data_IF_376734351441
#
_entry.id   IF_376734351441
#
_cell.length_a   1.000
_cell.length_b   1.000
_cell.length_c   1.000
_cell.angle_alpha   90.00
_cell.angle_beta   90.00
_cell.angle_gamma   90.00
#
_symmetry.space_group_name_H-M   'P 1'
#
loop_
_entity.id
_entity.type
_entity.pdbx_description
1 polymer ?
#
# COMPACT_ATOMS: atom_id res chain seq x y z
N UNK A 1 -27.64 94.07 -31.78
CA UNK A 1 -28.76 94.13 -31.38
C UNK A 1 -29.02 92.73 -31.13
N UNK A 2 -30.50 92.37 -30.35
CA UNK A 2 -30.86 91.02 -30.37
C UNK A 2 -30.38 90.42 -28.74
N UNK A 3 -30.57 90.00 -27.58
CA UNK A 3 -30.19 89.60 -26.53
C UNK A 3 -30.90 88.06 -27.14
N UNK A 4 -30.35 86.87 -26.57
CA UNK A 4 -30.77 85.59 -25.95
C UNK A 4 -30.76 85.21 -24.84
N UNK A 5 -31.48 84.69 -24.24
CA UNK A 5 -31.83 84.63 -23.28
C UNK A 5 -31.02 83.46 -22.76
N UNK A 6 -30.04 82.67 -21.54
CA UNK A 6 -30.11 81.69 -20.79
C UNK A 6 -31.53 81.25 -20.28
N UNK A 7 -31.59 80.09 -20.48
CA UNK A 7 -32.61 79.29 -19.66
C UNK A 7 -31.61 78.18 -19.06
N UNK A 8 -32.11 77.87 -17.70
CA UNK A 8 -31.34 76.93 -16.96
C UNK A 8 -32.07 75.83 -16.92
N UNK A 9 -31.68 74.35 -16.90
CA UNK A 9 -32.25 73.22 -16.48
C UNK A 9 -32.01 72.73 -15.47
N UNK A 10 -32.67 71.93 -14.84
CA UNK A 10 -32.74 71.16 -13.64
C UNK A 10 -31.51 70.46 -13.42
N UNK A 11 -31.47 70.33 -12.36
CA UNK A 11 -30.68 68.77 -11.36
C UNK A 11 -31.73 68.02 -11.24
N UNK A 12 -30.97 67.19 -10.94
CA UNK A 12 -31.22 65.81 -10.44
C UNK A 12 -32.28 64.46 -11.25
N UNK A 13 -31.06 63.55 -11.80
CA UNK A 13 -30.98 62.17 -11.58
C UNK A 13 -30.14 61.39 -11.06
N UNK A 14 -29.96 61.94 -9.59
CA UNK A 14 -28.78 60.36 -8.72
C UNK A 14 -29.10 58.86 -8.99
N UNK A 15 -28.86 58.20 -9.86
CA UNK A 15 -28.84 56.75 -9.95
C UNK A 15 -28.17 56.57 -9.15
N UNK A 16 -28.62 55.76 -8.03
CA UNK A 16 -27.87 54.84 -7.48
C UNK A 16 -27.41 53.54 -7.89
N UNK A 17 -26.30 53.22 -8.43
CA UNK A 17 -25.94 52.09 -8.78
C UNK A 17 -25.33 51.37 -7.61
N UNK A 18 -26.47 50.32 -7.00
CA UNK A 18 -26.51 49.66 -6.25
C UNK A 18 -25.37 48.14 -6.07
N UNK A 19 -24.25 48.57 -6.00
CA UNK A 19 -23.19 47.15 -6.84
C UNK A 19 -23.70 45.95 -5.89
N UNK A 20 -24.71 44.81 -6.42
CA UNK A 20 -24.85 44.14 -6.15
C UNK A 20 -23.80 42.96 -6.02
N UNK A 21 -22.90 43.35 -4.93
CA UNK A 21 -21.35 42.22 -4.83
C UNK A 21 -22.27 40.92 -4.71
N UNK A 22 -22.60 40.20 -5.77
CA UNK A 22 -22.50 38.50 -6.04
C UNK A 22 -21.14 38.25 -5.52
N UNK A 23 -21.47 37.70 -4.19
CA UNK A 23 -20.47 36.69 -3.45
C UNK A 23 -20.79 35.32 -4.30
N UNK A 24 -19.89 35.21 -5.43
CA UNK A 24 -20.11 34.27 -5.84
C UNK A 24 -19.93 33.22 -5.02
N UNK A 25 -20.52 32.02 -4.48
CA UNK A 25 -19.40 30.59 -3.58
C UNK A 25 -18.63 30.63 -4.09
N UNK A 26 -17.17 30.92 -3.97
CA UNK A 26 -15.96 30.45 -4.59
C UNK A 26 -16.05 28.84 -4.43
N UNK A 27 -16.27 27.77 -5.67
CA UNK A 27 -16.46 27.09 -6.03
C UNK A 27 -15.15 26.75 -5.06
N UNK A 28 -15.33 25.94 -3.70
CA UNK A 28 -14.14 25.19 -3.00
C UNK A 28 -13.67 24.07 -3.66
N UNK A 29 -12.49 24.53 -4.16
CA UNK A 29 -11.53 23.86 -5.24
C UNK A 29 -11.49 22.14 -4.02
N UNK A 30 -12.28 21.30 -4.73
CA UNK A 30 -12.16 19.58 -4.01
C UNK A 30 -10.79 19.39 -3.47
N UNK A 31 -10.14 19.35 -2.27
CA UNK A 31 -8.93 19.49 -2.09
C UNK A 31 -9.30 17.59 -2.28
N UNK A 32 -7.86 17.55 -3.24
CA UNK A 32 -7.13 16.60 -3.54
C UNK A 32 -6.52 15.90 -2.99
N UNK A 33 -6.09 14.24 -2.09
CA UNK A 33 -5.37 13.89 -1.41
C UNK A 33 -4.43 12.92 -2.34
N UNK A 34 -3.46 12.64 -1.82
CA UNK A 34 -2.19 12.03 -2.72
C UNK A 34 -2.05 10.56 -1.94
N UNK A 35 -2.18 9.70 -2.72
CA UNK A 35 -2.11 8.43 -2.14
C UNK A 35 -0.85 7.69 -2.60
N UNK A 36 -0.04 7.31 -2.15
CA UNK A 36 1.75 6.99 -2.75
C UNK A 36 1.43 5.34 -2.65
N UNK A 37 1.79 4.52 -3.72
CA UNK A 37 1.67 3.23 -3.35
C UNK A 37 2.55 2.93 -4.42
N UNK A 38 2.85 1.16 -4.28
CA UNK A 38 3.64 0.28 -5.31
C UNK A 38 3.03 0.55 -6.46
N UNK A 39 4.07 0.04 -7.89
CA UNK A 39 3.99 0.46 -9.65
C UNK A 39 2.51 -0.11 -9.60
N UNK A 40 2.18 0.13 -10.85
CA UNK A 40 1.10 -0.74 -11.37
C UNK A 40 1.20 -2.09 -11.44
N UNK A 41 0.68 -3.16 -11.33
CA UNK A 41 0.91 -4.33 -11.27
C UNK A 41 1.14 -5.15 -9.96
N UNK A 42 1.15 -4.10 -8.93
CA UNK A 42 1.51 -4.97 -8.03
C UNK A 42 -0.13 -5.01 -7.07
N UNK A 43 0.13 -5.61 -5.44
CA UNK A 43 -0.94 -5.54 -5.24
C UNK A 43 -1.56 -4.57 -4.62
N UNK A 44 -0.59 -3.89 -3.73
CA UNK A 44 -0.61 -2.43 -3.21
C UNK A 44 -1.14 -1.01 -3.87
N UNK A 45 -1.37 -1.34 -5.48
CA UNK A 45 -1.56 -0.42 -6.28
C UNK A 45 -3.22 -0.78 -6.33
N UNK A 46 -3.40 -2.12 -6.75
CA UNK A 46 -4.70 -1.98 -6.92
C UNK A 46 -5.65 -1.95 -5.40
N UNK A 47 -5.05 -1.80 -4.11
CA UNK A 47 -5.43 -1.88 -2.60
C UNK A 47 -6.14 -0.46 -2.91
N UNK A 48 -4.90 0.12 -3.21
CA UNK A 48 -4.89 1.98 -3.28
C UNK A 48 -6.14 2.34 -4.11
N UNK A 49 -6.14 1.77 -4.93
CA UNK A 49 -7.24 2.49 -6.10
C UNK A 49 -8.54 2.09 -5.68
N UNK A 50 -9.07 0.65 -4.90
CA UNK A 50 -10.24 0.71 -4.37
C UNK A 50 -10.62 1.53 -3.13
N UNK A 51 -9.15 1.46 -2.42
CA UNK A 51 -9.65 2.72 -1.19
C UNK A 51 -10.24 3.72 -1.66
N UNK A 52 -9.52 4.51 -2.85
CA UNK A 52 -9.53 5.67 -3.76
C UNK A 52 -10.94 5.52 -4.10
N UNK A 53 -11.10 4.91 -5.12
CA UNK A 53 -12.71 4.60 -5.51
C UNK A 53 -13.71 4.70 -4.05
N UNK A 54 -13.38 3.82 -2.91
CA UNK A 54 -14.43 3.78 -1.65
C UNK A 54 -14.14 5.32 -1.33
N UNK A 55 -13.65 5.91 -1.07
CA UNK A 55 -13.76 7.61 -0.40
C UNK A 55 -14.21 8.32 -1.16
N UNK A 56 -14.24 8.30 -2.40
CA UNK A 56 -15.16 8.99 -3.65
C UNK A 56 -16.66 8.68 -3.83
N UNK A 57 -16.84 7.39 -2.97
CA UNK A 57 -17.97 7.50 -3.39
C UNK A 57 -19.28 7.34 -1.96
N UNK A 58 -18.21 7.01 -0.46
CA UNK A 58 -18.46 6.95 1.04
C UNK A 58 -18.32 8.32 1.32
N UNK A 59 -17.44 9.22 1.07
CA UNK A 59 -16.76 10.32 1.94
C UNK A 59 -16.76 11.36 0.65
N UNK A 60 -17.50 11.36 -0.69
CA UNK A 60 -17.00 12.57 -1.74
C UNK A 60 -15.50 13.04 -1.56
N UNK A 61 -14.45 12.52 -1.23
CA UNK A 61 -12.82 12.75 -0.98
C UNK A 61 -12.33 12.41 -2.62
N UNK A 62 -11.68 13.60 -3.31
CA UNK A 62 -10.84 12.85 -4.30
C UNK A 62 -9.54 12.51 -3.47
N UNK A 63 -9.62 10.93 -3.90
CA UNK A 63 -7.72 10.39 -3.49
C UNK A 63 -7.31 10.24 -4.75
N UNK A 64 -5.94 10.91 -5.32
CA UNK A 64 -5.25 10.58 -6.45
C UNK A 64 -4.14 9.38 -6.00
N UNK A 65 -4.33 8.09 -6.67
CA UNK A 65 -3.22 7.13 -6.36
C UNK A 65 -2.00 7.58 -7.42
N UNK A 66 -0.81 7.56 -6.53
CA UNK A 66 0.15 8.19 -6.99
C UNK A 66 1.40 6.89 -6.88
N UNK A 67 1.57 6.03 -8.08
CA UNK A 67 2.88 4.88 -7.88
C UNK A 67 3.73 5.59 -7.88
N UNK A 68 4.78 4.84 -6.77
CA UNK A 68 6.05 5.03 -7.02
C UNK A 68 6.95 3.89 -6.85
N UNK A 69 7.85 3.64 -6.94
CA UNK A 69 9.34 2.96 -7.22
C UNK A 69 9.27 2.03 -6.21
N UNK A 70 8.87 2.14 -5.30
CA UNK A 70 8.76 1.07 -4.01
C UNK A 70 8.90 1.94 -2.79
N UNK A 71 8.77 1.24 -1.53
CA UNK A 71 8.82 1.93 -0.12
C UNK A 71 9.74 2.88 0.52
N UNK A 72 10.64 2.63 0.03
CA UNK A 72 12.21 3.69 -0.24
C UNK A 72 11.87 4.71 -0.35
N UNK A 73 10.76 4.98 -1.33
CA UNK A 73 10.51 6.49 -2.01
C UNK A 73 8.98 6.87 -1.32
N UNK A 74 7.96 5.79 -0.95
CA UNK A 74 6.88 5.95 -0.11
C UNK A 74 6.99 6.71 1.04
N UNK A 75 7.19 5.68 1.58
CA UNK A 75 7.74 6.22 3.54
C UNK A 75 8.18 7.75 3.50
N UNK A 76 9.24 7.82 2.83
CA UNK A 76 9.60 9.18 3.04
C UNK A 76 8.81 10.69 2.47
N UNK A 77 8.15 10.41 1.17
CA UNK A 77 6.67 10.94 1.06
C UNK A 77 5.94 11.70 1.99
N UNK A 78 5.62 10.47 2.34
CA UNK A 78 4.51 10.75 3.61
C UNK A 78 5.10 11.07 4.66
N UNK A 79 6.22 10.80 4.71
CA UNK A 79 6.58 11.48 6.15
C UNK A 79 7.46 13.09 6.45
N UNK A 80 7.54 13.63 4.98
CA UNK A 80 7.46 14.91 4.48
C UNK A 80 6.20 15.43 3.96
N UNK A 81 5.28 14.95 4.60
CA UNK A 81 4.16 15.48 3.77
C UNK A 81 3.90 15.67 2.35
N UNK A 82 4.47 15.09 1.43
CA UNK A 82 4.86 15.22 -0.20
C UNK A 82 3.49 14.38 -0.32
N UNK A 83 2.96 13.09 0.34
CA UNK A 83 2.04 12.82 -0.49
C UNK A 83 0.57 12.46 1.19
N UNK A 84 -0.32 12.16 0.94
CA UNK A 84 -1.11 12.35 2.36
C UNK A 84 -1.27 11.18 2.98
N UNK A 85 -1.24 10.11 2.15
CA UNK A 85 -1.47 8.41 2.82
C UNK A 85 -0.70 7.67 1.92
N UNK A 86 0.25 6.92 2.74
CA UNK A 86 1.48 6.15 2.04
C UNK A 86 0.41 3.80 2.01
N UNK A 87 0.78 3.24 1.38
CA UNK A 87 0.36 1.77 1.31
C UNK A 87 1.64 1.02 1.35
N UNK A 88 2.78 0.83 2.48
CA UNK A 88 3.67 0.04 2.76
C UNK A 88 3.78 -0.91 3.51
N UNK A 89 4.86 -1.72 3.63
CA UNK A 89 5.01 -2.32 4.58
C UNK A 89 5.23 -2.27 6.02
N UNK A 90 5.35 -3.10 7.23
CA UNK A 90 5.24 -2.60 8.76
C UNK A 90 7.05 -2.39 9.04
N UNK A 91 7.61 -2.57 8.18
CA UNK A 91 8.94 -2.86 8.20
C UNK A 91 9.40 -1.32 7.83
N UNK A 92 9.01 -1.08 6.54
CA UNK A 92 9.19 -0.07 5.86
C UNK A 92 8.75 1.72 6.71
N UNK A 93 7.34 1.21 7.44
CA UNK A 93 6.98 2.37 8.35
C UNK A 93 8.13 2.56 9.40
N UNK A 94 8.40 1.49 10.04
CA UNK A 94 9.26 1.41 11.40
C UNK A 94 10.95 1.75 10.69
N UNK A 95 10.94 1.87 9.67
CA UNK A 95 12.53 2.01 9.49
C UNK A 95 12.63 3.54 9.51
N UNK A 96 11.32 3.82 8.48
CA UNK A 96 10.70 5.43 8.57
C UNK A 96 11.35 6.63 9.52
N UNK A 97 10.65 5.70 10.58
CA UNK A 97 10.30 6.49 11.98
C UNK A 97 11.60 6.41 12.89
N UNK A 98 12.11 5.49 12.45
CA UNK A 98 13.84 5.13 13.24
C UNK A 98 14.78 5.91 12.58
N UNK A 99 14.23 5.98 11.41
CA UNK A 99 15.31 7.26 9.88
C UNK A 99 15.15 8.91 10.28
N UNK A 100 14.12 9.01 11.41
CA UNK A 100 14.09 10.56 11.72
C UNK A 100 13.08 11.41 10.79
N UNK A 101 11.76 9.86 10.61
CA UNK A 101 10.76 10.70 9.65
C UNK A 101 9.81 10.80 10.94
N UNK A 102 9.85 11.84 12.03
CA UNK A 102 9.22 12.27 13.54
C UNK A 102 7.98 12.22 12.87
N UNK A 103 7.10 13.08 11.97
CA UNK A 103 5.80 13.37 11.61
C UNK A 103 4.98 12.29 10.82
N UNK A 104 5.95 11.03 11.06
CA UNK A 104 5.52 9.79 10.16
C UNK A 104 4.22 9.16 11.14
N UNK A 105 3.27 8.82 10.72
CA UNK A 105 2.24 8.28 11.72
C UNK A 105 1.16 6.85 11.19
N UNK A 106 0.92 6.13 11.90
CA UNK A 106 -0.23 4.79 11.42
C UNK A 106 -1.14 5.58 11.26
N UNK A 107 -1.85 4.76 10.25
CA UNK A 107 -3.72 4.93 10.14
C UNK A 107 -3.86 3.60 10.17
N UNK A 108 -3.75 2.44 9.99
CA UNK A 108 -3.98 0.77 10.18
C UNK A 108 -3.47 0.11 9.56
N UNK A 109 -3.51 -1.34 9.78
CA UNK A 109 -2.76 -2.10 8.90
C UNK A 109 -4.29 -2.57 8.01
N UNK A 110 -3.79 -2.63 6.42
CA UNK A 110 -4.98 -2.92 5.46
C UNK A 110 -4.96 -4.37 5.43
N UNK A 111 -4.06 -5.49 4.98
CA UNK A 111 -3.78 -6.70 5.02
C UNK A 111 -3.11 -7.20 5.81
N UNK A 112 -2.40 -8.75 5.83
CA UNK A 112 -1.53 -9.28 5.89
C UNK A 112 -1.03 -9.90 3.99
N UNK A 113 0.29 -9.39 4.01
CA UNK A 113 0.89 -9.59 3.02
C UNK A 113 1.54 -11.39 2.76
N UNK A 114 1.14 -12.30 2.18
CA UNK A 114 1.29 -13.81 1.92
C UNK A 114 2.47 -13.56 0.48
N UNK A 115 3.57 -13.93 1.15
CA UNK A 115 4.66 -13.79 0.13
C UNK A 115 5.89 -15.04 0.00
N UNK A 116 5.10 -15.79 -0.85
CA UNK A 116 6.07 -16.66 -1.23
C UNK A 116 7.09 -16.81 -2.22
N UNK A 117 8.26 -17.27 -2.51
CA UNK A 117 8.69 -17.46 -3.59
C UNK A 117 8.16 -18.23 -4.75
N UNK A 118 7.79 -17.88 -5.80
CA UNK A 118 6.98 -18.61 -7.21
C UNK A 118 8.28 -18.93 -7.64
N UNK A 119 8.35 -20.50 -8.37
CA UNK A 119 8.97 -20.66 -9.20
C UNK A 119 8.06 -21.29 -10.44
N UNK A 120 8.42 -21.54 -11.95
CA UNK A 120 8.08 -22.35 -12.76
C UNK A 120 7.30 -24.05 -12.19
N UNK A 121 6.15 -23.88 -12.21
CA UNK A 121 5.50 -25.83 -12.35
C UNK A 121 6.49 -26.71 -12.44
N UNK A 122 6.74 -26.56 -14.00
CA UNK A 122 7.85 -27.94 -14.26
C UNK A 122 9.29 -27.53 -13.58
N UNK A 123 9.41 -26.73 -13.21
CA UNK A 123 10.75 -26.67 -12.63
C UNK A 123 11.78 -27.71 -12.10
N UNK A 124 10.77 -28.68 -11.01
CA UNK A 124 11.17 -29.51 -10.15
C UNK A 124 11.24 -29.23 -8.58
N UNK A 125 11.58 -27.83 -8.85
CA UNK A 125 12.17 -26.88 -7.30
C UNK A 125 10.29 -27.13 -6.07
N UNK A 126 10.39 -27.68 -5.46
CA UNK A 126 8.85 -27.65 -4.19
C UNK A 126 9.36 -26.98 -3.03
N UNK A 127 10.30 -26.57 -2.05
CA UNK A 127 10.73 -25.98 -1.32
C UNK A 127 11.86 -25.02 -1.06
N UNK A 128 12.24 -23.70 -0.41
CA UNK A 128 12.82 -22.94 -0.33
C UNK A 128 14.67 -23.12 -0.38
N UNK A 129 15.19 -24.73 0.10
CA UNK A 129 16.59 -25.16 0.15
C UNK A 129 16.22 -26.02 -1.25
N UNK A 130 15.87 -25.86 -2.55
CA UNK A 130 15.90 -26.04 -3.82
C UNK A 130 16.34 -25.38 -4.60
N UNK A 131 16.56 -23.87 -3.27
CA UNK A 131 17.27 -22.92 -4.25
C UNK A 131 18.69 -22.61 -4.38
N UNK A 132 19.41 -23.83 -3.75
CA UNK A 132 21.09 -24.23 -3.70
C UNK A 132 21.33 -23.74 -5.12
N UNK A 133 22.10 -22.85 -5.48
CA UNK A 133 22.94 -22.44 -6.93
C UNK A 133 22.22 -22.31 -8.07
N UNK A 134 20.41 -22.00 -7.70
CA UNK A 134 19.50 -20.81 -8.59
C UNK A 134 19.72 -19.31 -8.54
N UNK A 135 19.16 -19.17 -9.62
CA UNK A 135 19.26 -17.40 -9.81
C UNK A 135 17.80 -16.66 -9.25
N UNK A 136 18.11 -15.96 -7.71
CA UNK A 136 17.37 -15.38 -7.34
C UNK A 136 17.52 -14.41 -7.39
N UNK A 137 16.16 -13.48 -7.50
CA UNK A 137 15.74 -11.81 -7.23
C UNK A 137 16.01 -11.21 -5.94
N UNK A 138 17.02 -10.03 -6.06
CA UNK A 138 17.50 -9.79 -4.86
C UNK A 138 18.03 -8.30 -4.84
N UNK A 139 18.42 -7.71 -3.88
CA UNK A 139 19.04 -6.62 -3.81
C UNK A 139 17.67 -5.26 -4.07
N UNK A 140 17.15 -5.04 -4.58
CA UNK A 140 15.81 -4.73 -4.10
C UNK A 140 15.92 -3.30 -3.74
N UNK A 141 16.44 -2.76 -5.24
CA UNK A 141 17.63 -1.14 -4.48
C UNK A 141 16.30 -0.22 -4.24
N UNK A 142 14.88 -0.06 -4.59
CA UNK A 142 13.25 0.37 -4.66
C UNK A 142 13.44 0.10 -3.19
N UNK A 143 13.53 -1.24 -2.71
CA UNK A 143 12.40 -1.84 -1.40
C UNK A 143 13.12 -2.62 -0.55
N UNK A 144 14.54 -2.15 -0.14
CA UNK A 144 15.29 -3.18 0.96
C UNK A 144 15.24 -3.85 2.16
N UNK A 145 13.83 -3.73 2.16
CA UNK A 145 13.26 -4.65 3.01
C UNK A 145 12.45 -5.72 2.55
N UNK A 146 12.55 -5.94 1.27
CA UNK A 146 12.12 -7.35 0.38
C UNK A 146 13.58 -7.85 0.50
N UNK A 147 14.52 -7.63 -0.02
CA UNK A 147 15.87 -7.74 0.20
C UNK A 147 16.04 -8.75 1.77
N UNK A 148 15.79 -8.10 2.79
CA UNK A 148 15.83 -9.05 4.27
C UNK A 148 14.83 -9.46 3.92
N UNK A 149 13.60 -9.50 3.19
CA UNK A 149 12.53 -10.87 3.53
C UNK A 149 13.26 -11.80 2.87
N UNK A 150 13.72 -11.43 1.53
CA UNK A 150 14.28 -12.58 0.79
C UNK A 150 15.34 -13.40 1.37
N UNK A 151 16.28 -12.46 2.52
CA UNK A 151 17.45 -13.38 3.16
C UNK A 151 16.84 -14.35 4.06
N UNK A 152 15.91 -13.41 4.60
CA UNK A 152 15.37 -13.94 5.99
C UNK A 152 14.29 -15.69 5.41
N UNK A 153 13.87 -15.68 4.52
CA UNK A 153 13.10 -16.87 3.59
C UNK A 153 14.09 -17.82 3.39
N UNK A 154 15.64 -17.29 2.80
CA UNK A 154 16.65 -18.16 2.27
C UNK A 154 17.18 -18.82 3.79
N UNK A 155 17.07 -18.11 4.66
CA UNK A 155 17.79 -18.13 5.80
C UNK A 155 17.06 -19.72 6.47
N UNK A 156 15.44 -19.43 6.46
CA UNK A 156 14.29 -20.50 7.26
C UNK A 156 14.77 -22.16 6.08
N UNK A 157 15.75 -21.96 5.34
CA UNK A 157 16.14 -23.12 4.87
C UNK A 157 17.60 -23.49 5.12
N UNK A 158 18.12 -22.75 5.68
CA UNK A 158 19.60 -23.01 5.97
C UNK A 158 20.47 -22.55 4.86
N UNK A 159 19.93 -21.77 3.96
CA UNK A 159 20.66 -20.79 2.65
C UNK A 159 20.96 -19.22 2.93
N UNK A 160 22.22 -19.33 2.62
CA UNK A 160 22.27 -17.40 2.16
C UNK A 160 22.42 -16.93 1.07
N UNK A 161 23.06 -15.82 0.67
CA UNK A 161 23.34 -15.41 -0.61
C UNK A 161 24.24 -16.08 -1.17
N UNK A 162 24.95 -16.57 -0.28
CA UNK A 162 26.40 -17.30 -0.93
C UNK A 162 25.81 -18.64 -1.82
N UNK A 163 24.73 -19.11 -1.25
CA UNK A 163 24.33 -20.20 -1.90
C UNK A 163 23.85 -20.19 -3.01
N UNK A 164 23.02 -18.74 -3.76
CA UNK A 164 22.36 -18.61 -4.94
C UNK A 164 23.15 -17.87 -5.68
N UNK A 165 22.57 -17.86 -6.95
CA UNK A 165 23.36 -16.85 -7.87
C UNK A 165 22.38 -15.75 -7.81
N UNK A 166 22.64 -14.45 -7.49
CA UNK A 166 21.68 -13.13 -7.33
C UNK A 166 21.49 -12.48 -8.88
N UNK A 167 20.45 -12.07 -9.01
CA UNK A 167 20.13 -11.19 -10.00
C UNK A 167 19.18 -10.15 -9.08
N UNK A 168 19.97 -8.64 -9.51
CA UNK A 168 19.51 -7.91 -9.34
C UNK A 168 18.39 -7.22 -9.90
N UNK A 169 17.41 -6.31 -8.85
CA UNK A 169 15.91 -6.20 -9.58
C UNK A 169 15.66 -5.01 -8.46
N UNK A 170 15.30 -3.52 -9.04
CA UNK A 170 14.35 -2.75 -8.45
C UNK A 170 13.73 -2.51 -6.97
N UNK A 171 12.68 -3.39 -7.36
CA UNK A 171 11.02 -4.13 -7.08
C UNK A 171 10.71 -5.08 -7.59
N UNK A 172 9.73 -5.68 -6.61
CA UNK A 172 8.91 -7.20 -7.06
C UNK A 172 8.17 -7.16 -8.09
N UNK A 173 7.86 -5.85 -9.07
CA UNK A 173 7.21 -6.07 -10.19
C UNK A 173 8.77 -6.45 -11.24
N UNK A 174 9.55 -5.17 -11.33
CA UNK A 174 10.69 -5.71 -12.59
C UNK A 174 11.29 -7.72 -11.54
N UNK A 175 11.26 -7.91 -10.36
CA UNK A 175 11.43 -9.39 -10.24
C UNK A 175 10.34 -10.60 -10.76
N UNK A 176 9.27 -9.90 -10.99
CA UNK A 176 8.08 -11.03 -11.75
C UNK A 176 8.73 -11.24 -13.43
N UNK A 177 8.86 -9.33 -14.18
CA UNK A 177 9.17 -9.10 -15.36
C UNK A 177 10.31 -10.72 -15.75
N UNK A 178 11.69 -10.14 -14.65
CA UNK A 178 12.47 -11.28 -15.08
C UNK A 178 12.51 -12.52 -15.21
N UNK A 179 11.69 -13.19 -14.06
CA UNK A 179 11.33 -14.36 -13.79
C UNK A 179 10.71 -14.70 -15.48
N UNK A 180 9.73 -14.09 -15.54
CA UNK A 180 8.80 -14.45 -17.18
C UNK A 180 9.84 -14.20 -18.39
N UNK A 181 10.87 -13.35 -18.26
CA UNK A 181 11.98 -13.79 -19.31
C UNK A 181 13.32 -14.06 -19.14
N UNK A 182 13.17 -15.35 -18.37
CA UNK A 182 13.81 -16.38 -17.76
C UNK A 182 15.45 -16.24 -17.65
N UNK A 183 15.76 -14.71 -16.75
CA UNK A 183 16.43 -14.24 -16.62
C UNK A 183 16.57 -14.42 -14.69
N UNK A 184 15.39 -15.00 -14.30
CA UNK A 184 15.65 -15.78 -13.10
C UNK A 184 14.73 -16.73 -13.11
N UNK A 185 15.35 -18.17 -11.66
CA UNK A 185 14.50 -19.32 -11.53
C UNK A 185 13.19 -18.87 -10.70
N UNK A 186 13.44 -17.94 -9.75
CA UNK A 186 12.34 -17.53 -8.85
C UNK A 186 11.70 -15.56 -8.94
N UNK A 187 10.76 -15.91 -8.64
CA UNK A 187 10.42 -13.93 -7.94
C UNK A 187 9.90 -14.24 -6.93
N UNK A 188 10.14 -13.14 -5.90
CA UNK A 188 9.00 -12.75 -4.79
C UNK A 188 8.21 -11.89 -5.20
N UNK A 189 6.87 -12.02 -4.84
CA UNK A 189 5.48 -11.36 -5.00
C UNK A 189 4.43 -11.78 -3.74
N UNK A 190 3.82 -11.49 -3.60
CA UNK A 190 2.45 -11.50 -2.95
C UNK A 190 1.35 -11.74 -3.78
N UNK A 191 0.65 -13.06 -2.71
CA UNK A 191 -0.77 -13.75 -3.64
C UNK A 191 -1.50 -12.28 -3.90
N UNK A 192 -2.60 -12.58 -5.07
CA UNK A 192 -3.79 -11.47 -5.22
C UNK A 192 -3.07 -10.19 -5.95
N UNK A 193 -1.59 -10.15 -6.01
CA UNK A 193 -0.96 -8.85 -7.10
C UNK A 193 -1.26 -10.01 -8.74
N UNK A 194 -1.38 -8.49 -9.75
CA UNK A 194 -1.70 -9.10 -10.60
C UNK A 194 -0.78 -9.57 -11.69
N UNK A 195 0.04 -9.53 -11.08
CA UNK A 195 1.73 -9.70 -12.31
C UNK A 195 2.42 -11.47 -11.52
N UNK A 196 0.98 -11.99 -10.42
CA UNK A 196 0.82 -13.34 -9.76
C UNK A 196 0.48 -13.87 -11.17
N UNK A 197 -0.73 -13.71 -11.84
CA UNK A 197 -1.20 -14.51 -12.37
C UNK A 197 -1.13 -14.06 -13.49
N UNK A 198 -0.65 -12.84 -14.42
CA UNK A 198 0.30 -12.22 -15.51
C UNK A 198 1.32 -13.50 -15.21
N UNK A 199 2.35 -13.91 -14.48
CA UNK A 199 3.15 -14.93 -14.51
C UNK A 199 3.03 -16.59 -14.99
N UNK A 200 1.81 -16.83 -14.08
CA UNK A 200 1.41 -18.26 -14.00
C UNK A 200 0.95 -18.00 -15.55
N UNK A 201 0.28 -17.04 -16.26
CA UNK A 201 0.01 -17.47 -17.41
C UNK A 201 0.93 -17.93 -19.01
N UNK A 202 1.93 -16.44 -18.28
CA UNK A 202 3.26 -16.31 -19.27
C UNK A 202 4.15 -17.89 -19.63
N UNK A 203 4.43 -18.17 -18.08
CA UNK A 203 5.55 -19.76 -18.08
C UNK A 203 4.66 -20.48 -18.28
N UNK A 204 3.58 -20.81 -18.48
CA UNK A 204 2.44 -21.86 -18.43
C UNK A 204 2.77 -22.71 -17.30
N UNK A 205 2.16 -21.54 -15.77
CA UNK A 205 2.11 -22.12 -14.74
C UNK A 205 3.11 -22.13 -13.94
N UNK A 206 2.64 -21.58 -12.44
CA UNK A 206 3.67 -21.02 -11.55
C UNK A 206 3.44 -22.50 -10.02
N UNK A 207 4.81 -22.28 -9.35
CA UNK A 207 4.14 -22.76 -7.87
C UNK A 207 4.78 -21.66 -7.09
N UNK A 208 4.51 -21.70 -5.73
CA UNK A 208 4.85 -21.11 -4.28
C UNK A 208 5.75 -22.17 -4.11
N UNK A 209 6.89 -21.57 -3.66
CA UNK A 209 7.48 -22.67 -2.52
C UNK A 209 7.39 -22.75 -1.49
N UNK A 210 7.47 -23.80 -0.50
CA UNK A 210 7.47 -24.31 0.83
C UNK A 210 7.85 -23.97 1.65
N UNK A 211 8.09 -22.94 2.60
CA UNK A 211 8.90 -22.80 3.90
C UNK A 211 8.88 -23.65 4.32
N UNK A 212 9.77 -24.18 5.29
CA UNK A 212 9.95 -24.80 6.66
C UNK A 212 9.41 -24.52 7.76
N UNK A 213 8.18 -24.25 8.56
CA UNK A 213 8.22 -24.28 9.58
C UNK A 213 9.59 -24.00 10.94
N UNK A 214 9.76 -25.25 10.47
CA UNK A 214 11.03 -24.92 12.08
C UNK A 214 12.35 -24.08 11.82
N UNK A 215 12.38 -23.55 10.42
CA UNK A 215 13.14 -22.52 9.87
C UNK A 215 12.47 -21.07 10.48
N UNK A 216 11.61 -21.06 10.79
CA UNK A 216 11.04 -19.37 11.23
C UNK A 216 12.27 -19.06 12.04
N UNK A 217 12.44 -19.57 13.27
CA UNK A 217 13.70 -18.86 14.35
C UNK A 217 14.58 -18.59 13.58
N UNK A 218 15.26 -18.55 12.51
CA UNK A 218 16.75 -18.22 11.81
C UNK A 218 15.83 -16.80 10.78
N UNK A 219 14.64 -17.04 10.46
CA UNK A 219 14.21 -16.06 9.34
C UNK A 219 14.06 -15.11 10.22
N UNK A 220 13.24 -15.22 11.71
CA UNK A 220 12.97 -13.68 12.78
C UNK A 220 13.95 -13.59 13.57
N UNK A 221 15.36 -14.06 13.16
CA UNK A 221 16.71 -13.03 13.25
C UNK A 221 17.02 -11.92 12.44
N UNK A 222 16.48 -11.99 11.36
CA UNK A 222 16.55 -11.25 10.04
C UNK A 222 15.58 -10.31 9.90
N UNK A 223 14.42 -10.99 10.52
CA UNK A 223 12.89 -10.05 9.93
C UNK A 223 12.12 -10.56 11.06
N UNK A 224 12.03 -9.89 12.28
CA UNK A 224 11.82 -10.19 13.36
C UNK A 224 9.16 -9.78 13.19
N UNK A 225 9.44 -9.18 12.29
CA UNK A 225 8.33 -9.00 12.37
C UNK A 225 7.22 -10.19 10.99
N UNK A 226 8.11 -11.41 10.31
CA UNK A 226 7.09 -11.80 9.74
C UNK A 226 6.51 -13.38 10.29
N UNK A 227 5.73 -13.87 10.14
CA UNK A 227 4.46 -14.76 10.36
C UNK A 227 4.60 -16.01 9.64
N UNK A 228 3.91 -16.95 10.14
CA UNK A 228 3.64 -18.00 8.68
C UNK A 228 2.04 -17.73 9.03
N UNK A 229 1.68 -18.05 8.05
CA UNK A 229 -0.37 -18.26 7.47
C UNK A 229 -0.49 -19.19 6.59
N UNK A 230 -1.46 -19.81 7.58
CA UNK A 230 -2.04 -21.08 6.64
C UNK A 230 -2.80 -20.66 5.38
N UNK A 231 -2.29 -21.24 5.01
CA UNK A 231 -3.29 -21.35 2.99
C UNK A 231 -3.77 -22.03 2.63
N UNK A 232 -5.01 -22.27 1.68
CA UNK A 232 -5.09 -23.40 1.08
C UNK A 232 -5.51 -23.14 -0.37
N UNK A 233 -5.52 -24.24 -1.21
CA UNK A 233 -5.79 -24.41 -2.36
C UNK A 233 -7.77 -23.25 -3.06
N UNK A 234 -6.98 -22.42 -3.87
CA UNK A 234 -8.12 -21.45 -4.37
C UNK A 234 -7.93 -20.41 -5.12
N UNK A 235 -8.80 -19.33 -6.02
CA UNK A 235 -8.96 -18.65 -6.94
C UNK A 235 -7.82 -17.76 -6.57
N UNK A 236 -7.74 -17.54 -5.32
CA UNK A 236 -6.77 -16.20 -4.71
C UNK A 236 -5.23 -16.68 -4.49
N UNK A 237 -5.29 -18.46 -4.66
CA UNK A 237 -4.21 -18.23 -4.06
C UNK A 237 -3.31 -19.29 -5.51
N UNK A 238 -2.89 -18.44 -6.43
CA UNK A 238 -2.58 -19.24 -7.80
C UNK A 238 -1.74 -20.11 -7.75
N UNK A 239 -1.36 -21.22 -7.94
CA UNK A 239 -0.04 -22.57 -8.17
C UNK A 239 0.15 -23.31 -6.75
N UNK A 240 -1.40 -22.71 -6.27
CA UNK A 240 -1.19 -23.50 -4.69
C UNK A 240 -2.37 -24.77 -5.43
N UNK A 241 -1.75 -26.15 -5.31
CA UNK A 241 -2.32 -27.54 -5.39
C UNK A 241 -2.94 -28.23 -3.41
N UNK A 242 -2.38 -27.67 -2.69
CA UNK A 242 -2.44 -28.30 -1.23
C UNK A 242 -2.25 -27.60 -0.14
N UNK A 243 -3.06 -27.29 0.92
CA UNK A 243 -2.72 -26.62 2.28
C UNK A 243 -1.25 -26.54 2.47
N UNK A 244 -0.76 -25.59 2.70
CA UNK A 244 0.49 -24.89 2.78
C UNK A 244 1.05 -23.65 3.73
N UNK A 245 1.62 -23.67 4.59
CA UNK A 245 2.06 -22.20 5.25
C UNK A 245 3.25 -21.35 4.10
N UNK A 246 2.96 -19.71 4.38
CA UNK A 246 3.57 -19.25 3.49
C UNK A 246 4.19 -17.94 4.72
N UNK A 247 5.21 -17.57 4.24
CA UNK A 247 6.20 -16.24 4.91
C UNK A 247 4.81 -15.19 4.70
N UNK A 248 4.25 -13.93 6.00
CA UNK A 248 3.63 -13.24 5.88
C UNK A 248 4.04 -11.94 6.94
N UNK A 249 3.52 -10.70 6.42
CA UNK A 249 3.98 -9.83 7.18
C UNK A 249 2.80 -8.50 6.83
N UNK A 250 2.69 -7.73 7.38
CA UNK A 250 1.41 -6.72 7.63
C UNK A 250 2.01 -5.46 6.22
N UNK A 251 0.98 -5.56 5.50
CA UNK A 251 0.82 -4.28 4.70
C UNK A 251 -0.19 -3.22 5.60
N UNK A 252 0.70 -1.82 5.78
CA UNK A 252 -0.14 -1.16 6.56
C UNK A 252 -0.53 0.84 5.76
N UNK A 253 -1.34 0.99 6.38
CA UNK A 253 -1.46 2.55 5.79
C UNK A 253 -0.78 3.72 6.79
N UNK A 254 -0.03 4.65 5.91
CA UNK A 254 0.75 5.69 7.45
C UNK A 254 0.24 7.12 6.29
N UNK A 255 0.59 7.88 7.30
CA UNK A 255 0.22 9.49 6.96
C UNK A 255 1.26 10.22 7.59
N UNK A 256 1.10 11.60 7.50
CA UNK A 256 2.00 12.66 7.74
C UNK A 256 1.17 13.05 9.37
N UNK A 257 1.59 13.49 10.38
CA UNK A 257 1.25 14.16 11.34
C UNK A 257 0.15 15.07 11.26
N UNK A 258 0.26 16.17 10.06
CA UNK A 258 0.10 17.42 9.79
C UNK A 258 -1.49 17.08 8.88
N UNK A 259 -1.46 15.86 8.45
CA UNK A 259 -3.00 15.34 7.93
C UNK A 259 -4.20 15.55 8.56
N UNK A 260 -5.60 15.91 8.42
CA UNK A 260 -6.11 16.64 8.84
C UNK A 260 -6.71 14.98 9.44
N UNK A 261 -7.23 15.16 10.69
CA UNK A 261 -7.59 13.67 11.26
C UNK A 261 -9.51 13.40 10.89
N UNK A 262 -9.97 14.64 10.56
CA UNK A 262 -11.52 14.47 9.86
C UNK A 262 -10.80 13.16 8.57
N UNK A 263 -9.90 13.68 7.96
CA UNK A 263 -9.32 13.15 6.23
C UNK A 263 -8.92 11.16 6.71
N UNK A 264 -8.55 11.36 8.05
CA UNK A 264 -7.76 10.27 8.59
C UNK A 264 -9.11 9.15 8.95
N UNK A 265 -9.86 9.77 10.10
CA UNK A 265 -10.81 9.44 10.18
C UNK A 265 -12.29 8.46 9.20
N UNK A 266 -12.26 9.50 7.77
CA UNK A 266 -13.28 9.25 7.08
C UNK A 266 -12.37 8.36 5.92
N UNK A 267 -11.21 8.26 6.00
CA UNK A 267 -10.01 7.22 5.39
C UNK A 267 -10.96 5.41 5.89
N UNK A 268 -11.29 5.64 7.17
CA UNK A 268 -11.24 4.54 8.11
C UNK A 268 -12.79 4.09 7.85
N UNK A 269 -13.46 4.93 7.93
CA UNK A 269 -15.03 4.75 7.83
C UNK A 269 -15.64 4.35 6.63
N UNK A 270 -14.73 4.92 5.52
CA UNK A 270 -14.52 5.01 3.90
C UNK A 270 -14.93 3.19 3.57
N UNK A 271 -13.38 2.53 4.31
CA UNK A 271 -12.80 1.44 4.13
C UNK A 271 -13.38 0.46 4.84
N UNK A 272 -14.48 1.21 5.86
CA UNK A 272 -15.46 -0.18 6.55
C UNK A 272 -16.89 0.17 5.82
N UNK A 273 -17.15 1.17 5.71
CA UNK A 273 -18.44 1.24 4.90
C UNK A 273 -18.35 0.86 3.29
N UNK A 274 -17.49 0.60 2.46
CA UNK A 274 -17.53 0.28 1.12
C UNK A 274 -16.31 -1.27 1.66
N UNK A 275 -16.78 -2.25 2.26
CA UNK A 275 -15.73 -3.01 2.36
C UNK A 275 -15.96 -4.30 1.10
N UNK A 276 -17.37 -4.17 1.05
CA UNK A 276 -17.67 -5.32 0.24
C UNK A 276 -17.41 -4.72 -1.48
N UNK A 277 -17.33 -3.38 -1.57
CA UNK A 277 -16.72 -2.59 -3.30
C UNK A 277 -15.58 -3.02 -2.79
N UNK A 278 -14.18 -2.28 -1.95
CA UNK A 278 -13.01 -2.62 -2.04
C UNK A 278 -13.11 -4.13 -1.87
N UNK A 279 -13.15 -5.57 -1.24
CA UNK A 279 -13.53 -6.50 -1.64
C UNK A 279 -13.27 -7.15 -3.08
N UNK A 280 -14.62 -6.82 -4.19
CA UNK A 280 -14.65 -6.93 -5.11
C UNK A 280 -13.74 -6.43 -5.97
N UNK A 281 -12.81 -5.64 -5.66
CA UNK A 281 -11.71 -5.37 -6.48
C UNK A 281 -10.61 -6.03 -6.13
N UNK A 282 -10.25 -6.12 -4.71
CA UNK A 282 -9.07 -6.15 -4.17
C UNK A 282 -9.72 -7.29 -3.14
N UNK A 283 -9.68 -8.66 -3.49
CA UNK A 283 -10.31 -10.01 -2.70
C UNK A 283 -9.28 -10.16 -1.39
N UNK A 284 -8.22 -9.76 -1.47
CA UNK A 284 -6.94 -9.60 -0.19
C UNK A 284 -7.47 -8.83 0.83
N UNK A 285 -8.57 -7.79 0.50
CA UNK A 285 -8.91 -7.02 1.53
C UNK A 285 -10.08 -7.50 2.08
N UNK A 286 -10.56 -8.58 2.34
CA UNK A 286 -11.31 -9.74 3.15
C UNK A 286 -11.44 -9.53 4.37
N UNK A 287 -9.92 -9.36 4.65
CA UNK A 287 -9.66 -9.76 6.58
C UNK A 287 -9.78 -8.32 7.34
N UNK A 288 -9.78 -7.05 5.92
CA UNK A 288 -9.41 -6.20 6.70
C UNK A 288 -10.85 -5.70 7.41
N UNK A 289 -10.93 -5.76 8.94
CA UNK A 289 -11.83 -5.02 9.58
C UNK A 289 -11.29 -3.82 10.68
N UNK A 290 -11.95 -3.00 11.22
CA UNK A 290 -11.58 -1.73 12.27
C UNK A 290 -10.55 -2.59 13.06
N UNK A 291 -11.10 -3.71 14.11
CA UNK A 291 -10.49 -4.78 14.96
C UNK A 291 -8.85 -5.45 14.02
N UNK A 292 -9.10 -5.60 12.94
CA UNK A 292 -7.90 -6.28 12.53
C UNK A 292 -6.58 -5.19 11.99
N UNK A 293 -7.25 -3.81 11.61
CA UNK A 293 -6.39 -3.10 11.37
C UNK A 293 -5.50 -1.86 12.52
N UNK A 294 -6.01 -2.49 13.54
CA UNK A 294 -5.48 -2.01 15.23
C UNK A 294 -5.24 -2.61 15.86
N UNK A 295 -3.15 -2.66 15.64
CA UNK A 295 -2.60 -3.57 15.71
C UNK A 295 -1.33 -2.68 16.86
N UNK A 296 -0.51 -3.41 17.96
CA UNK A 296 0.67 -2.77 18.76
C UNK A 296 1.45 -2.60 17.77
N UNK A 297 1.81 -1.63 17.03
CA UNK A 297 2.85 -0.84 16.37
C UNK A 297 3.79 -0.23 16.55
N UNK A 298 4.60 -0.14 16.57
CA UNK A 298 6.20 0.93 17.23
C UNK A 298 5.31 2.33 16.51
N UNK A 299 5.37 2.84 15.33
CA UNK A 299 5.36 3.64 14.77
C UNK A 299 3.40 4.61 15.61
N UNK A 300 3.63 5.28 15.79
CA UNK A 300 2.23 6.16 16.36
C UNK A 300 1.66 6.63 15.73
N UNK A 301 -0.06 6.00 16.25
CA UNK A 301 -1.18 6.03 15.09
C UNK A 301 -1.26 7.89 15.24
N UNK A 302 -2.35 7.98 14.10
CA UNK A 302 -2.64 9.86 13.63
C UNK A 302 -3.76 9.78 14.92
N UNK A 303 -3.85 10.52 15.30
CA UNK A 303 -5.12 10.92 16.20
C UNK A 303 -6.63 11.15 15.65
N UNK A 304 -7.00 11.20 13.82
CA UNK A 304 -8.26 10.68 13.43
C UNK A 304 -8.51 9.27 13.76
N UNK A 305 -7.19 7.94 13.41
CA UNK A 305 -7.34 6.77 13.20
C UNK A 305 -7.83 6.34 14.63
N UNK A 306 -6.96 6.80 15.80
CA UNK A 306 -7.11 6.58 17.47
C UNK A 306 -8.80 6.92 17.74
N UNK A 307 -8.98 8.26 16.97
CA UNK A 307 -10.59 8.42 17.17
C UNK A 307 -11.53 7.45 16.54
N UNK A 308 -10.89 6.94 15.57
CA UNK A 308 -11.44 5.97 14.60
C UNK A 308 -12.04 4.52 15.40
N UNK A 309 -10.86 4.49 15.71
CA UNK A 309 -10.71 2.92 16.55
C UNK A 309 -11.79 3.09 18.41
N UNK A 310 -11.33 4.31 18.68
CA UNK A 310 -11.70 4.30 20.41
C UNK A 310 -13.20 4.44 19.67
N UNK A 311 -14.11 5.10 19.02
CA UNK A 311 -15.92 5.24 18.89
C UNK A 311 -16.07 3.55 18.90
N UNK A 312 -15.25 2.64 18.48
CA UNK A 312 -15.76 1.34 18.21
C UNK A 312 -15.56 0.39 18.78
N UNK A 313 -14.99 1.03 20.02
CA UNK A 313 -14.82 0.51 21.75
C UNK A 313 -13.76 -0.70 21.26
N UNK A 314 -12.81 -0.12 20.58
CA UNK A 314 -11.58 -1.25 20.05
C UNK A 314 -10.18 -0.82 21.12
N UNK A 315 -9.49 -2.01 21.19
CA UNK A 315 -7.88 -1.72 21.79
C UNK A 315 -6.99 -2.56 20.77
N UNK A 316 -5.77 -1.89 20.63
CA UNK A 316 -4.48 -2.50 19.89
C UNK A 316 -4.34 -3.72 20.06
N UNK A 317 -4.55 -4.78 18.81
CA UNK A 317 -4.32 -6.35 19.45
C UNK A 317 -2.94 -6.33 19.31
N UNK A 318 -2.52 -7.32 19.86
CA UNK A 318 -0.69 -7.70 20.21
C UNK A 318 -0.43 -7.81 18.77
N UNK A 319 0.98 -8.24 17.76
CA UNK A 319 1.90 -8.82 16.46
C UNK A 319 1.19 -10.15 17.33
N UNK A 320 1.74 -10.82 15.86
CA UNK A 320 1.66 -12.48 15.87
C UNK A 320 2.83 -13.03 16.31
#
# INVERSE_FOLDING_TARGET
>A
MAATRLRAAPAHVAAIAAAALILSPGAASAQTYGFATLPTGSLSHVISSAISKAMKEKAGLNVLVQPAAGGNVITPLVGRGEADVGLVNIMEAQEGLDGGLKDLRMIGAAQGLRTPFFVRKDSGLFKVADLKGKRVTMGYSAMRNIDQVTRAVLASAGLSEADVKPVLVPNVVRSADDFMAGNSDMFFFTFGGPKVREADATVGGIRPLEMDPNGMPAARKIMPWGYLTDISPGPFYTGVDKPMKVYSFDNVMVTNAKVPDDFVYKLLDAMEKGKDDIVAIAPAMAEFSPAFSYKQYGVPYHPGALKFFMERGLSPRPLE
#
